data_IF_688271885580
#
_entry.id   IF_688271885580
#
_cell.length_a   1.000
_cell.length_b   1.000
_cell.length_c   1.000
_cell.angle_alpha   90.00
_cell.angle_beta   90.00
_cell.angle_gamma   90.00
#
_symmetry.space_group_name_H-M   'P 1'
#
loop_
_entity.id
_entity.type
_entity.pdbx_description
1 polymer ?
#
# COMPACT_ATOMS: atom_id res chain seq x y z
N UNK A 1 16.60 -25.42 -3.90
CA UNK A 1 16.49 -24.49 -2.06
C UNK A 1 15.98 -22.64 -2.61
N UNK A 2 15.08 -22.46 -3.11
CA UNK A 2 14.42 -21.47 -3.64
C UNK A 2 14.45 -20.19 -2.54
N UNK A 3 16.04 -19.48 -2.04
CA UNK A 3 15.97 -18.36 -1.48
C UNK A 3 15.08 -17.02 -2.08
N UNK A 4 13.88 -17.06 -1.15
CA UNK A 4 12.79 -16.37 -1.32
C UNK A 4 13.84 -14.92 -0.67
N UNK A 5 13.64 -14.27 -1.69
CA UNK A 5 13.99 -12.28 -1.93
C UNK A 5 13.16 -11.99 -0.62
N UNK A 6 13.41 -11.23 0.29
CA UNK A 6 12.55 -10.79 0.88
C UNK A 6 12.31 -9.38 0.56
N UNK A 7 10.73 -9.03 0.45
CA UNK A 7 10.46 -7.72 -0.07
C UNK A 7 10.83 -6.31 0.87
N UNK A 8 10.86 -5.67 0.41
CA UNK A 8 11.72 -4.21 1.48
C UNK A 8 10.74 -3.95 2.61
N UNK A 9 8.94 -4.21 2.76
CA UNK A 9 8.38 -3.83 3.67
C UNK A 9 7.42 -5.18 4.55
N UNK A 10 8.43 -5.28 5.85
CA UNK A 10 8.10 -5.86 6.72
C UNK A 10 7.74 -5.27 7.87
N UNK A 11 6.56 -4.44 8.06
CA UNK A 11 6.11 -3.56 8.89
C UNK A 11 5.48 -3.91 10.06
N UNK A 12 6.64 -3.76 11.44
CA UNK A 12 6.19 -4.17 12.63
C UNK A 12 4.94 -3.40 12.91
N UNK A 13 4.45 -4.49 13.76
CA UNK A 13 2.53 -3.67 14.15
C UNK A 13 2.68 -2.38 15.49
N UNK A 14 2.28 -1.31 15.17
CA UNK A 14 2.17 -0.33 15.81
C UNK A 14 1.54 -0.26 17.44
N UNK A 15 2.48 0.27 18.58
CA UNK A 15 2.36 0.54 19.76
C UNK A 15 0.94 1.05 19.83
N UNK A 16 0.36 0.67 20.72
CA UNK A 16 -1.26 0.77 21.17
C UNK A 16 -1.16 1.99 22.08
N UNK A 17 -1.82 3.15 21.47
CA UNK A 17 -2.41 4.58 21.73
C UNK A 17 -3.34 3.83 23.02
N UNK A 18 -3.11 4.67 23.84
CA UNK A 18 -4.43 4.41 25.18
C UNK A 18 -4.79 5.41 25.54
N UNK A 19 -5.95 5.98 25.23
CA UNK A 19 -6.81 6.74 24.92
C UNK A 19 -7.68 7.09 26.77
N UNK A 20 -6.88 7.55 27.11
CA UNK A 20 -7.99 8.20 28.62
C UNK A 20 -9.12 9.08 28.65
N UNK A 21 -10.41 8.53 28.79
CA UNK A 21 -11.21 9.12 28.60
C UNK A 21 -10.89 10.60 30.11
N UNK A 22 -11.45 11.72 29.94
CA UNK A 22 -11.45 12.55 31.20
C UNK A 22 -12.97 13.22 30.48
N UNK A 23 -13.98 12.97 31.39
CA UNK A 23 -15.19 13.74 31.35
C UNK A 23 -14.87 14.71 32.44
N UNK A 24 -15.46 15.97 32.04
CA UNK A 24 -15.86 16.38 33.70
C UNK A 24 -17.08 17.70 32.95
N UNK A 25 -18.01 17.94 33.50
CA UNK A 25 -19.16 19.19 33.26
C UNK A 25 -19.02 20.13 33.49
N UNK A 26 -20.23 21.43 33.06
CA UNK A 26 -20.34 22.39 33.55
C UNK A 26 -20.36 22.77 35.15
N UNK A 27 -19.85 23.97 35.20
CA UNK A 27 -20.51 24.98 35.86
C UNK A 27 -19.22 25.74 36.79
N UNK A 28 -20.14 27.25 37.13
CA UNK A 28 -19.95 28.40 37.95
C UNK A 28 -18.61 29.07 38.38
N UNK A 29 -18.76 30.37 37.66
CA UNK A 29 -18.95 31.72 38.24
C UNK A 29 -17.47 32.52 39.01
N UNK A 30 -17.17 33.69 38.63
CA UNK A 30 -16.63 34.75 39.41
C UNK A 30 -15.84 35.19 40.06
N UNK A 31 -14.76 35.82 39.15
CA UNK A 31 -13.69 37.77 39.41
C UNK A 31 -12.58 37.54 39.85
N UNK A 32 -11.71 38.05 39.50
CA UNK A 32 -11.05 39.36 39.51
C UNK A 32 -9.55 39.24 39.62
N UNK A 33 -8.70 39.51 38.63
CA UNK A 33 -7.26 39.85 38.70
C UNK A 33 -7.13 40.92 40.13
N UNK A 34 -5.35 41.51 40.51
CA UNK A 34 -4.32 41.31 39.02
C UNK A 34 -2.65 41.07 40.10
N UNK A 35 -1.78 40.72 39.36
CA UNK A 35 -0.61 40.97 38.89
C UNK A 35 0.53 39.92 40.14
N UNK A 36 1.47 39.39 39.67
CA UNK A 36 2.76 39.12 39.69
C UNK A 36 4.01 38.39 38.96
N UNK A 37 4.85 39.13 38.41
CA UNK A 37 6.00 38.90 38.32
C UNK A 37 6.84 37.21 38.34
N UNK A 38 7.04 36.62 37.18
CA UNK A 38 8.12 35.33 37.53
C UNK A 38 8.51 34.69 36.09
N UNK A 39 9.81 34.85 35.69
CA UNK A 39 10.33 33.81 34.88
C UNK A 39 10.23 33.38 33.37
N UNK A 40 10.25 33.66 32.35
CA UNK A 40 10.34 33.13 31.01
C UNK A 40 11.41 31.80 31.11
N UNK A 41 11.00 30.90 31.31
CA UNK A 41 11.58 29.77 30.61
C UNK A 41 11.00 29.37 29.61
N UNK A 42 11.70 29.66 28.24
CA UNK A 42 11.31 29.36 26.79
C UNK A 42 11.34 28.07 26.92
N UNK A 43 10.51 27.20 26.91
CA UNK A 43 10.55 25.69 26.17
C UNK A 43 10.15 25.58 24.61
N UNK A 44 11.76 25.40 24.19
CA UNK A 44 11.55 25.30 22.91
C UNK A 44 10.90 24.11 22.97
N UNK A 45 10.20 24.02 22.13
CA UNK A 45 9.18 22.69 21.35
C UNK A 45 10.23 23.02 20.09
N UNK A 46 11.00 22.14 20.20
CA UNK A 46 11.75 21.39 19.07
C UNK A 46 10.59 20.06 18.64
N UNK A 47 9.92 21.33 17.38
CA UNK A 47 9.18 20.39 16.70
C UNK A 47 9.67 19.71 15.76
N UNK A 48 9.64 18.42 15.81
CA UNK A 48 10.27 17.22 15.07
C UNK A 48 9.52 16.99 14.09
N UNK A 49 10.13 17.74 12.97
CA UNK A 49 8.96 17.61 11.62
C UNK A 49 9.34 16.09 11.14
N UNK A 50 8.04 15.58 10.82
CA UNK A 50 7.77 14.07 10.72
C UNK A 50 8.66 13.85 9.32
N UNK A 51 9.41 13.28 10.07
CA UNK A 51 10.42 12.15 8.72
C UNK A 51 9.54 11.54 7.50
N UNK A 52 9.40 12.35 6.62
CA UNK A 52 8.36 11.69 5.24
C UNK A 52 9.55 10.78 4.57
N UNK A 53 9.09 9.47 5.14
CA UNK A 53 9.58 7.95 5.00
C UNK A 53 8.88 8.25 3.25
N UNK A 54 10.18 8.44 2.42
CA UNK A 54 9.23 8.38 0.88
C UNK A 54 8.71 7.09 0.18
N UNK A 55 8.02 7.26 -0.38
CA UNK A 55 6.93 6.16 -0.67
C UNK A 55 7.58 5.42 -1.66
N UNK A 56 7.51 4.14 -1.24
CA UNK A 56 8.48 3.15 -2.19
C UNK A 56 7.91 3.12 -3.61
N UNK A 57 8.59 2.79 -4.77
CA UNK A 57 8.53 3.44 -6.06
C UNK A 57 8.36 1.62 -6.77
N UNK A 58 6.92 1.39 -7.33
CA UNK A 58 6.74 0.26 -8.16
C UNK A 58 7.31 0.42 -9.86
N UNK A 59 7.75 -0.41 -9.94
CA UNK A 59 8.50 -0.37 -11.95
C UNK A 59 8.07 -1.77 -12.25
N UNK A 60 7.27 -1.40 -13.91
CA UNK A 60 6.95 -2.48 -14.42
C UNK A 60 8.08 -2.68 -15.34
N UNK A 61 8.33 -4.13 -15.17
CA UNK A 61 9.98 -4.61 -16.13
C UNK A 61 9.64 -5.00 -17.78
N UNK A 62 7.92 -4.84 -18.01
CA UNK A 62 7.72 -4.61 -19.50
C UNK A 62 7.58 -3.47 -19.83
N UNK A 63 6.46 -2.60 -19.23
CA UNK A 63 6.54 -1.01 -19.57
C UNK A 63 7.04 -0.34 -19.15
N UNK A 64 8.11 -0.06 -18.24
CA UNK A 64 8.61 0.84 -17.41
C UNK A 64 7.07 1.38 -16.82
N UNK A 65 6.30 1.37 -16.49
CA UNK A 65 5.10 2.06 -15.99
C UNK A 65 6.18 2.15 -14.29
N UNK A 66 5.84 3.29 -14.11
CA UNK A 66 6.42 3.41 -12.48
C UNK A 66 5.50 4.50 -11.27
N UNK A 67 5.32 4.10 -10.45
CA UNK A 67 4.10 4.61 -9.99
C UNK A 67 4.87 4.27 -8.05
N UNK A 68 4.23 5.58 -7.32
CA UNK A 68 4.14 5.30 -6.14
C UNK A 68 3.50 4.17 -5.60
N UNK A 69 3.62 3.21 -4.15
CA UNK A 69 2.78 2.46 -4.12
C UNK A 69 2.75 2.20 -2.31
N UNK A 70 1.82 2.34 -1.24
CA UNK A 70 1.42 2.78 -0.42
C UNK A 70 2.38 1.04 0.87
N UNK A 71 1.48 0.05 0.34
CA UNK A 71 1.56 -1.39 0.59
C UNK A 71 1.59 -2.51 -0.69
N UNK A 72 2.36 -3.19 -0.12
CA UNK A 72 2.63 -4.22 -0.69
C UNK A 72 2.30 -5.86 0.13
N UNK A 73 1.39 -6.52 -0.51
CA UNK A 73 1.18 -7.98 0.14
C UNK A 73 -0.54 -8.45 1.52
N UNK A 74 -0.01 -6.68 1.79
CA UNK A 74 -1.20 -6.25 2.87
C UNK A 74 -2.68 -6.40 2.45
N UNK A 75 -3.09 -7.80 2.94
CA UNK A 75 -4.72 -7.57 2.77
C UNK A 75 -5.27 -7.43 4.13
N UNK A 76 -4.85 -7.64 5.30
CA UNK A 76 -4.94 -7.05 6.66
C UNK A 76 -5.45 -5.39 6.76
N UNK A 77 -4.54 -4.62 6.18
CA UNK A 77 -4.93 -3.23 6.49
C UNK A 77 -6.59 -2.84 5.77
N UNK A 78 -6.65 -3.63 4.74
CA UNK A 78 -7.77 -3.19 3.74
C UNK A 78 -9.07 -4.10 3.42
N UNK A 79 -9.47 -5.08 4.07
CA UNK A 79 -10.72 -6.18 3.82
C UNK A 79 -9.96 -7.06 4.74
N UNK A 80 -10.99 -6.59 5.79
CA UNK A 80 -10.88 -8.27 7.48
C UNK A 80 -11.28 -9.14 6.55
N UNK A 81 -12.19 -9.40 5.40
CA UNK A 81 -12.60 -10.57 5.12
C UNK A 81 -12.17 -11.50 4.27
N UNK A 82 -11.36 -10.97 3.33
CA UNK A 82 -10.65 -11.65 2.10
C UNK A 82 -9.28 -11.90 1.90
N UNK A 83 -8.62 -12.72 2.72
CA UNK A 83 -7.38 -13.04 2.08
C UNK A 83 -7.37 -13.69 0.97
N UNK A 84 -6.48 -12.82 0.49
CA UNK A 84 -6.09 -13.26 -1.15
C UNK A 84 -4.45 -13.65 -1.18
N UNK A 85 -3.98 -15.19 -1.64
CA UNK A 85 -3.04 -15.26 -1.88
C UNK A 85 -1.64 -15.52 -3.00
N UNK A 86 -2.09 -13.72 -3.19
CA UNK A 86 -1.73 -13.04 -4.40
C UNK A 86 -1.08 -11.68 -3.72
N UNK A 87 0.26 -11.36 -4.12
CA UNK A 87 1.22 -10.48 -3.45
C UNK A 87 1.11 -9.15 -4.85
N UNK A 88 0.08 -8.12 -4.39
CA UNK A 88 -0.15 -6.92 -5.14
C UNK A 88 0.97 -5.58 -4.56
N UNK A 89 1.31 -5.18 -5.35
CA UNK A 89 1.50 -3.45 -5.43
C UNK A 89 0.04 -2.95 -4.86
N UNK A 90 -0.31 -1.57 -3.85
CA UNK A 90 -1.48 -1.34 -4.04
C UNK A 90 -0.67 0.23 -3.32
N UNK A 91 -1.74 0.76 -4.45
CA UNK A 91 -2.01 2.28 -4.05
C UNK A 91 -3.10 2.81 -3.48
N UNK A 92 -3.01 4.00 -2.58
CA UNK A 92 -4.45 4.39 -2.36
C UNK A 92 -4.91 5.27 -3.53
N UNK A 93 -6.57 4.77 -3.73
CA UNK A 93 -7.16 5.70 -4.80
C UNK A 93 -6.96 7.18 -4.44
N UNK A 94 -6.49 7.73 -5.20
CA UNK A 94 -6.48 9.43 -4.85
C UNK A 94 -7.46 10.17 -5.14
N UNK A 95 -9.02 9.50 -5.75
CA UNK A 95 -10.06 9.99 -5.99
C UNK A 95 -11.35 9.40 -5.11
N UNK A 96 -10.49 8.58 -4.44
CA UNK A 96 -11.79 7.60 -2.74
C UNK A 96 -11.32 8.66 -1.79
N UNK A 97 -12.79 9.20 -1.22
CA UNK A 97 -12.49 9.96 0.36
C UNK A 97 -11.10 9.19 1.15
N UNK A 98 -10.61 9.56 1.76
CA UNK A 98 -9.74 8.79 3.26
C UNK A 98 -10.51 7.76 4.04
N UNK A 99 -11.74 8.11 4.11
CA UNK A 99 -12.46 7.73 5.52
C UNK A 99 -12.69 6.15 4.80
N UNK A 100 -12.89 5.97 3.24
CA UNK A 100 -13.31 4.39 2.75
C UNK A 100 -12.56 3.53 2.31
N UNK A 101 -10.44 3.83 2.70
CA UNK A 101 -9.79 2.91 2.77
C UNK A 101 -9.63 1.95 1.42
N UNK A 102 -10.27 2.68 0.01
CA UNK A 102 -9.97 2.39 -1.49
C UNK A 102 -8.46 2.09 -2.12
N UNK A 103 -8.17 1.49 -2.60
CA UNK A 103 -7.05 0.67 -3.11
C UNK A 103 -7.48 0.68 -5.00
N UNK A 104 -5.92 0.69 -5.58
CA UNK A 104 -5.98 0.84 -6.59
C UNK A 104 -4.76 -0.38 -6.97
N UNK A 105 -4.61 -1.87 -7.63
CA UNK A 105 -3.95 -2.46 -8.07
C UNK A 105 -2.74 -2.16 -9.14
N UNK A 106 -1.65 -1.82 -8.86
CA UNK A 106 -1.07 -1.60 -10.09
C UNK A 106 -0.12 -2.41 -10.57
N UNK A 107 0.23 -3.50 -10.03
CA UNK A 107 0.51 -4.88 -10.37
C UNK A 107 0.93 -5.95 -9.33
N UNK A 108 1.66 -7.09 -9.86
CA UNK A 108 2.63 -8.27 -8.96
C UNK A 108 3.39 -8.31 -9.39
N UNK A 109 4.07 -9.38 -9.16
CA UNK A 109 5.07 -10.21 -9.35
C UNK A 109 4.58 -11.55 -9.83
N UNK A 110 5.22 -11.72 -11.87
CA UNK A 110 4.51 -12.56 -11.78
C UNK A 110 5.53 -14.14 -11.50
N UNK A 111 4.69 -14.62 -11.12
CA UNK A 111 4.91 -16.23 -10.68
C UNK A 111 5.66 -17.54 -11.34
N UNK A 112 6.47 -17.04 -12.48
CA UNK A 112 7.21 -18.22 -13.16
C UNK A 112 8.46 -17.48 -13.82
N UNK A 113 9.02 -15.83 -13.25
CA UNK A 113 10.42 -15.38 -13.07
C UNK A 113 10.54 -14.08 -12.16
N UNK A 114 9.78 -14.35 -11.10
CA UNK A 114 9.51 -13.13 -10.36
C UNK A 114 9.79 -11.68 -10.65
N UNK A 115 9.58 -11.45 -11.50
CA UNK A 115 9.12 -9.71 -12.28
C UNK A 115 7.92 -9.22 -12.10
N UNK A 116 8.69 -8.21 -11.71
CA UNK A 116 7.39 -6.79 -11.34
C UNK A 116 6.60 -6.47 -12.36
N UNK A 117 5.72 -6.75 -12.78
CA UNK A 117 4.77 -6.40 -13.76
C UNK A 117 3.02 -5.78 -13.62
N UNK A 118 2.67 -4.63 -14.58
CA UNK A 118 1.78 -3.85 -14.13
C UNK A 118 0.33 -4.87 -14.20
N UNK A 119 -0.63 -4.12 -13.95
CA UNK A 119 -1.63 -4.92 -14.46
C UNK A 119 -2.22 -4.43 -15.93
N UNK A 120 -1.82 -3.78 -16.24
CA UNK A 120 -1.99 -3.61 -18.17
C UNK A 120 -1.94 -5.10 -18.96
N UNK A 121 -2.99 -5.19 -19.43
CA UNK A 121 -3.30 -6.31 -20.27
C UNK A 121 -1.89 -6.78 -21.19
N UNK A 122 -1.26 -6.03 -21.54
CA UNK A 122 -0.26 -6.22 -22.48
C UNK A 122 1.29 -6.72 -21.83
N UNK A 123 1.00 -6.50 -20.54
CA UNK A 123 2.31 -6.47 -19.39
C UNK A 123 1.83 -7.56 -18.78
N UNK A 124 0.92 -8.29 -18.54
CA UNK A 124 0.39 -9.04 -17.73
C UNK A 124 -0.97 -9.87 -17.52
N UNK A 125 -1.21 -11.37 -16.93
CA UNK A 125 -2.61 -11.41 -17.25
C UNK A 125 -2.58 -12.23 -15.93
N UNK A 126 -3.82 -11.94 -15.40
CA UNK A 126 -4.08 -12.94 -13.66
C UNK A 126 -5.36 -13.77 -14.27
N UNK A 127 -4.74 -15.05 -13.55
CA UNK A 127 -5.72 -16.33 -13.53
C UNK A 127 -6.25 -16.90 -12.36
N UNK A 128 -5.14 -17.81 -11.88
CA UNK A 128 -4.95 -18.19 -10.36
C UNK A 128 -3.94 -16.98 -9.54
N UNK A 129 -3.03 -16.66 -10.56
CA UNK A 129 -1.30 -16.15 -9.84
C UNK A 129 -1.20 -14.84 -11.00
N UNK A 130 -0.45 -13.95 -10.71
CA UNK A 130 0.22 -12.99 -11.82
C UNK A 130 0.95 -13.91 -12.73
N UNK A 131 0.68 -13.30 -14.11
CA UNK A 131 2.00 -14.18 -15.24
C UNK A 131 2.00 -13.03 -15.87
N UNK A 132 3.68 -12.41 -16.48
CA UNK A 132 4.12 -11.60 -16.96
C UNK A 132 3.39 -12.78 -19.05
N UNK A 133 3.50 -11.29 -19.69
CA UNK A 133 2.71 -11.80 -21.07
C UNK A 133 3.70 -12.69 -21.12
N UNK A 134 5.11 -12.36 -21.30
CA UNK A 134 6.23 -13.06 -21.85
C UNK A 134 5.75 -14.60 -21.83
N UNK A 135 5.50 -15.04 -19.87
CA UNK A 135 5.88 -16.26 -19.48
C UNK A 135 4.17 -16.81 -19.74
N UNK A 136 3.24 -15.98 -20.06
CA UNK A 136 1.72 -16.24 -20.20
C UNK A 136 1.68 -16.73 -21.71
N UNK A 137 2.64 -16.67 -22.91
CA UNK A 137 2.70 -17.02 -24.05
C UNK A 137 3.66 -18.18 -24.35
N UNK A 138 4.68 -17.79 -23.80
CA UNK A 138 5.94 -19.23 -23.70
C UNK A 138 4.98 -20.62 -22.75
N UNK A 139 4.33 -20.50 -22.11
CA UNK A 139 3.50 -21.71 -21.56
C UNK A 139 1.83 -21.37 -21.72
N UNK A 140 1.18 -21.15 -23.05
CA UNK A 140 -0.04 -20.54 -23.25
C UNK A 140 -0.45 -22.05 -23.06
N UNK A 141 -0.51 -23.32 -23.34
CA UNK A 141 -1.19 -24.50 -23.31
C UNK A 141 -1.50 -24.76 -21.81
N UNK A 142 -1.01 -24.52 -21.00
CA UNK A 142 -0.54 -24.51 -19.58
C UNK A 142 -2.44 -23.88 -18.91
N UNK A 143 -2.78 -23.01 -19.70
CA UNK A 143 -4.08 -22.15 -19.02
C UNK A 143 -5.20 -22.93 -19.91
N UNK A 144 -6.50 -22.75 -19.25
CA UNK A 144 -7.92 -23.22 -20.29
C UNK A 144 -8.08 -22.41 -21.22
N UNK A 145 -8.89 -22.58 -22.07
CA UNK A 145 -8.96 -22.41 -23.36
C UNK A 145 -9.18 -20.87 -22.93
N UNK A 146 -9.98 -20.54 -22.67
CA UNK A 146 -10.76 -19.48 -22.73
C UNK A 146 -9.11 -18.10 -22.11
N UNK A 147 -8.86 -18.51 -21.48
CA UNK A 147 -7.18 -17.73 -21.20
C UNK A 147 -6.33 -17.84 -22.32
N UNK A 148 -6.38 -18.72 -22.98
CA UNK A 148 -5.69 -19.17 -24.06
C UNK A 148 -5.70 -17.95 -25.25
N UNK A 149 -7.59 -17.70 -25.45
CA UNK A 149 -7.48 -16.87 -26.44
C UNK A 149 -7.60 -15.32 -25.76
N UNK A 150 -7.64 -15.32 -24.75
CA UNK A 150 -7.19 -13.82 -24.28
C UNK A 150 -5.97 -13.59 -24.33
N UNK A 151 -4.89 -14.26 -24.52
CA UNK A 151 -3.52 -14.17 -24.73
C UNK A 151 -3.34 -13.84 -25.74
N UNK A 152 -3.83 -14.93 -26.72
CA UNK A 152 -3.44 -14.34 -27.95
C UNK A 152 -3.92 -13.32 -28.68
N UNK A 153 -4.89 -12.87 -28.54
CA UNK A 153 -5.76 -11.87 -28.88
C UNK A 153 -5.01 -10.05 -28.32
N UNK A 154 -4.50 -10.73 -27.25
CA UNK A 154 -3.85 -8.91 -26.49
C UNK A 154 -2.86 -9.34 -27.29
N UNK A 155 -2.36 -7.76 -27.48
CA UNK A 155 -0.91 -7.14 -28.41
C UNK A 155 -0.04 -6.54 -27.96
N UNK A 156 1.08 -7.59 -28.21
CA UNK A 156 2.30 -7.63 -28.22
C UNK A 156 3.20 -6.46 -27.80
N UNK A 157 4.14 -6.75 -26.81
CA UNK A 157 5.20 -5.63 -26.16
C UNK A 157 6.32 -6.01 -26.47
#
# INVERSE_FOLDING_TARGET
>A
MSIKQEHPLIVKPETKINIKKIKNDEDSERTKTPDNKAEETKIVNTETEPVVEERPIFVCKNCNLTERYDCFNDHVSFNRKVGTKVDYYLARDPFSPRSKRQFLILGSVCSMCDKDVCIKPECSIFYSKFFCSICARKYISNFPTSIQEKIKTTKRI
#
